data_IF_802245931882
#
_entry.id   IF_802245931882
#
_cell.length_a   1.000
_cell.length_b   1.000
_cell.length_c   1.000
_cell.angle_alpha   90.00
_cell.angle_beta   90.00
_cell.angle_gamma   90.00
#
_symmetry.space_group_name_H-M   'P 1'
#
loop_
_entity.id
_entity.type
_entity.pdbx_description
1 polymer ?
2 non-polymer ?
3 non-polymer ?
4 non-polymer ?
5 non-polymer ?
6 non-polymer ?
7 non-polymer ?
8 water ?
#
# COMPACT_ATOMS: atom_id res chain seq x y z
N UNK A 11 -16.48 -6.00 4.18
CA UNK A 11 -16.62 -7.13 5.10
C UNK A 11 -15.69 -8.27 4.70
N UNK A 12 -14.43 -8.13 5.08
CA UNK A 12 -13.37 -9.06 4.71
C UNK A 12 -13.48 -10.35 5.52
N UNK A 13 -12.63 -11.31 5.17
CA UNK A 13 -12.44 -12.51 5.96
C UNK A 13 -11.37 -12.26 7.01
N UNK A 14 -11.00 -13.33 7.74
CA UNK A 14 -10.04 -13.15 8.83
C UNK A 14 -8.67 -12.74 8.35
N UNK A 15 -8.00 -11.90 9.14
CA UNK A 15 -6.65 -11.47 8.80
C UNK A 15 -5.69 -12.65 8.91
N UNK A 16 -4.62 -12.59 8.12
CA UNK A 16 -3.64 -13.66 8.12
C UNK A 16 -2.51 -13.43 9.10
N UNK A 17 -2.29 -12.20 9.56
CA UNK A 17 -1.21 -11.92 10.48
C UNK A 17 0.14 -11.86 9.80
N UNK A 18 0.18 -11.44 8.54
CA UNK A 18 1.41 -11.34 7.76
C UNK A 18 1.69 -9.89 7.39
N UNK A 19 2.96 -9.52 7.50
CA UNK A 19 3.43 -8.19 7.14
C UNK A 19 4.39 -8.27 5.96
N UNK A 20 4.15 -7.41 4.98
CA UNK A 20 5.02 -7.25 3.81
C UNK A 20 5.62 -5.86 3.87
N UNK A 21 6.94 -5.76 4.09
CA UNK A 21 7.57 -4.47 4.27
C UNK A 21 7.55 -3.65 3.00
N UNK A 22 7.26 -2.35 3.13
CA UNK A 22 7.29 -1.47 1.98
C UNK A 22 8.68 -1.42 1.34
N UNK A 23 9.74 -1.46 2.17
CA UNK A 23 11.08 -1.20 1.69
C UNK A 23 11.65 -2.37 0.88
N UNK A 24 11.03 -3.54 0.91
CA UNK A 24 11.41 -4.65 0.03
C UNK A 24 10.34 -4.95 -1.00
N UNK A 25 9.39 -4.04 -1.18
CA UNK A 25 8.40 -4.13 -2.25
C UNK A 25 8.99 -3.57 -3.54
N UNK A 26 8.19 -3.53 -4.60
CA UNK A 26 8.67 -3.04 -5.88
C UNK A 26 8.45 -1.54 -5.95
N UNK A 27 9.53 -0.78 -6.04
CA UNK A 27 9.48 0.68 -5.88
C UNK A 27 9.89 1.36 -7.17
N UNK A 28 9.14 2.38 -7.58
CA UNK A 28 9.44 3.14 -8.78
C UNK A 28 9.36 4.63 -8.47
N UNK A 29 10.19 5.41 -9.17
CA UNK A 29 10.12 6.85 -9.09
C UNK A 29 11.18 7.44 -8.18
N UNK A 30 10.83 8.53 -7.49
CA UNK A 30 11.74 9.25 -6.62
C UNK A 30 11.32 9.03 -5.18
N UNK A 31 12.17 8.39 -4.40
CA UNK A 31 11.84 8.01 -3.04
C UNK A 31 13.13 7.83 -2.27
N UNK A 32 13.00 7.78 -0.95
CA UNK A 32 14.11 7.44 -0.09
C UNK A 32 13.65 6.43 0.96
N UNK A 33 14.54 5.53 1.34
CA UNK A 33 14.29 4.65 2.46
C UNK A 33 14.89 5.30 3.70
N UNK A 34 14.08 5.44 4.73
CA UNK A 34 14.49 6.14 5.93
C UNK A 34 13.90 5.44 7.14
N UNK A 35 14.60 5.54 8.28
CA UNK A 35 14.09 5.06 9.54
C UNK A 35 13.35 6.19 10.25
N UNK A 36 12.19 5.88 10.81
CA UNK A 36 11.44 6.87 11.57
C UNK A 36 10.73 6.16 12.72
N UNK A 37 11.03 6.60 13.94
CA UNK A 37 10.48 6.04 15.16
C UNK A 37 10.60 4.52 15.14
N UNK A 38 11.81 4.07 14.80
CA UNK A 38 12.30 2.69 14.80
C UNK A 38 11.76 1.84 13.63
N UNK A 39 10.98 2.40 12.72
CA UNK A 39 10.48 1.67 11.58
C UNK A 39 11.18 2.14 10.32
N UNK A 40 11.39 1.23 9.38
CA UNK A 40 11.95 1.58 8.09
C UNK A 40 10.81 1.76 7.10
N UNK A 41 10.81 2.89 6.40
CA UNK A 41 9.74 3.20 5.47
C UNK A 41 10.28 3.72 4.15
N UNK A 42 9.40 3.72 3.16
CA UNK A 42 9.68 4.29 1.85
C UNK A 42 9.00 5.65 1.81
N UNK A 43 9.79 6.69 1.60
CA UNK A 43 9.33 8.07 1.64
C UNK A 43 9.34 8.64 0.22
N UNK A 44 8.16 8.94 -0.33
CA UNK A 44 8.08 9.40 -1.70
C UNK A 44 8.26 10.89 -1.80
N UNK A 45 8.92 11.33 -2.87
CA UNK A 45 9.25 12.71 -3.17
C UNK A 45 8.41 13.18 -4.35
N UNK A 46 8.78 14.34 -4.91
CA UNK A 46 8.01 14.89 -6.02
C UNK A 46 8.18 14.05 -7.27
N UNK A 47 7.24 14.19 -8.20
CA UNK A 47 7.34 13.57 -9.51
C UNK A 47 6.10 12.73 -9.82
N UNK A 48 5.84 12.55 -11.11
CA UNK A 48 4.62 11.87 -11.54
C UNK A 48 4.77 10.37 -11.72
N UNK A 49 5.97 9.81 -11.58
CA UNK A 49 6.16 8.42 -11.87
C UNK A 49 6.38 7.50 -10.68
N UNK A 50 5.85 7.88 -9.52
CA UNK A 50 6.11 7.12 -8.29
C UNK A 50 5.07 6.02 -8.11
N UNK A 51 5.52 4.89 -7.58
CA UNK A 51 4.57 3.84 -7.24
C UNK A 51 5.24 2.86 -6.29
N UNK A 52 4.42 2.15 -5.52
CA UNK A 52 4.87 1.05 -4.67
C UNK A 52 3.96 -0.15 -4.95
N UNK A 53 4.56 -1.32 -5.10
CA UNK A 53 3.77 -2.48 -5.49
C UNK A 53 4.22 -3.64 -4.63
N UNK A 54 3.34 -4.10 -3.76
CA UNK A 54 3.60 -5.29 -2.98
C UNK A 54 3.20 -6.53 -3.74
N UNK A 55 3.94 -7.61 -3.55
CA UNK A 55 3.61 -8.90 -4.12
C UNK A 55 3.26 -9.84 -2.98
N UNK A 56 2.01 -10.33 -2.97
CA UNK A 56 1.52 -11.15 -1.88
C UNK A 56 0.98 -12.47 -2.46
N UNK A 57 1.01 -13.51 -1.64
CA UNK A 57 0.52 -14.83 -2.06
C UNK A 57 -0.50 -15.30 -1.04
N UNK A 58 -1.74 -15.49 -1.50
CA UNK A 58 -2.85 -15.83 -0.62
C UNK A 58 -3.22 -17.31 -0.74
N UNK A 59 -3.81 -17.82 0.33
CA UNK A 59 -4.20 -19.22 0.39
C UNK A 59 -5.69 -19.38 0.29
N UNK A 60 -6.35 -19.64 1.43
CA UNK A 60 -7.79 -19.94 1.37
C UNK A 60 -8.57 -18.73 0.85
N UNK A 61 -9.66 -19.03 0.15
CA UNK A 61 -10.35 -18.03 -0.66
C UNK A 61 -11.29 -17.18 0.18
N UNK A 62 -11.24 -15.87 -0.01
CA UNK A 62 -12.04 -14.90 0.72
C UNK A 62 -11.83 -13.51 0.12
N UNK A 63 -12.58 -12.54 0.63
CA UNK A 63 -12.22 -11.14 0.43
C UNK A 63 -11.15 -10.80 1.48
N UNK A 64 -10.08 -10.14 1.05
CA UNK A 64 -8.97 -9.80 1.93
C UNK A 64 -9.03 -8.34 2.33
N UNK A 65 -8.91 -8.09 3.63
CA UNK A 65 -8.61 -6.74 4.10
C UNK A 65 -7.14 -6.45 3.82
N UNK A 66 -6.85 -5.20 3.45
CA UNK A 66 -5.50 -4.74 3.19
C UNK A 66 -5.27 -3.52 4.05
N UNK A 67 -4.25 -3.56 4.90
CA UNK A 67 -4.00 -2.49 5.86
C UNK A 67 -2.63 -1.88 5.58
N UNK A 68 -2.62 -0.59 5.30
CA UNK A 68 -1.39 0.12 4.99
C UNK A 68 -0.92 0.91 6.20
N UNK A 69 0.33 0.70 6.58
CA UNK A 69 0.96 1.50 7.63
C UNK A 69 1.74 2.61 6.95
N UNK A 70 1.36 3.86 7.23
CA UNK A 70 1.78 4.97 6.39
C UNK A 70 1.92 6.24 7.22
N UNK A 71 2.52 7.25 6.59
CA UNK A 71 2.44 8.63 7.08
C UNK A 71 2.06 9.50 5.89
N UNK A 72 1.37 10.59 6.17
CA UNK A 72 1.08 11.62 5.17
C UNK A 72 1.38 12.95 5.85
N UNK A 73 2.55 13.51 5.55
CA UNK A 73 3.02 14.69 6.25
C UNK A 73 2.70 15.98 5.50
N UNK A 74 1.74 15.92 4.58
CA UNK A 74 1.46 17.07 3.72
C UNK A 74 0.41 18.02 4.27
N UNK A 75 -0.25 17.69 5.38
CA UNK A 75 -1.31 18.54 5.88
C UNK A 75 -2.63 18.43 5.17
N UNK A 76 -2.76 17.59 4.16
CA UNK A 76 -4.03 17.44 3.47
C UNK A 76 -4.24 15.98 3.13
N UNK A 77 -5.49 15.54 2.99
CA UNK A 77 -5.73 14.17 2.52
C UNK A 77 -5.13 13.98 1.14
N UNK A 78 -4.65 12.77 0.88
CA UNK A 78 -3.93 12.47 -0.36
C UNK A 78 -4.62 11.33 -1.09
N UNK A 79 -5.21 11.55 -2.25
CA UNK A 79 -5.80 10.43 -3.01
C UNK A 79 -4.71 9.61 -3.67
N UNK A 80 -4.89 8.28 -3.64
CA UNK A 80 -3.93 7.36 -4.24
C UNK A 80 -4.73 6.29 -4.97
N UNK A 81 -4.32 5.97 -6.19
CA UNK A 81 -4.97 4.87 -6.91
C UNK A 81 -4.42 3.53 -6.45
N UNK A 82 -5.31 2.64 -6.04
CA UNK A 82 -4.95 1.26 -5.75
C UNK A 82 -5.43 0.36 -6.87
N UNK A 83 -4.54 -0.49 -7.37
CA UNK A 83 -4.93 -1.59 -8.23
C UNK A 83 -4.58 -2.89 -7.53
N UNK A 84 -5.52 -3.82 -7.53
CA UNK A 84 -5.31 -5.18 -7.08
C UNK A 84 -5.27 -6.04 -8.33
N UNK A 85 -4.11 -6.65 -8.60
CA UNK A 85 -3.79 -7.25 -9.89
C UNK A 85 -3.43 -8.71 -9.68
N UNK A 86 -3.95 -9.59 -10.54
CA UNK A 86 -3.63 -11.01 -10.44
C UNK A 86 -2.33 -11.32 -11.19
N UNK A 87 -1.96 -12.60 -11.19
CA UNK A 87 -0.63 -12.96 -11.68
C UNK A 87 -0.50 -12.83 -13.19
N UNK A 88 -1.60 -12.74 -13.91
CA UNK A 88 -1.58 -12.57 -15.35
C UNK A 88 -1.85 -11.13 -15.76
N UNK A 89 -1.78 -10.20 -14.82
CA UNK A 89 -1.98 -8.80 -15.13
C UNK A 89 -3.41 -8.36 -15.15
N UNK A 90 -4.35 -9.16 -14.67
CA UNK A 90 -5.76 -8.76 -14.72
C UNK A 90 -6.02 -7.80 -13.56
N UNK A 91 -6.65 -6.67 -13.86
CA UNK A 91 -6.97 -5.69 -12.81
C UNK A 91 -8.30 -6.12 -12.18
N UNK A 92 -8.24 -6.66 -10.96
CA UNK A 92 -9.44 -7.16 -10.31
C UNK A 92 -10.18 -6.07 -9.56
N UNK A 93 -9.46 -5.06 -9.08
CA UNK A 93 -10.06 -3.93 -8.39
C UNK A 93 -9.22 -2.70 -8.65
N UNK A 94 -9.90 -1.58 -8.91
CA UNK A 94 -9.27 -0.28 -9.04
C UNK A 94 -10.08 0.66 -8.17
N UNK A 95 -9.41 1.36 -7.26
CA UNK A 95 -10.12 2.25 -6.36
C UNK A 95 -9.20 3.39 -5.96
N UNK A 96 -9.77 4.58 -5.79
CA UNK A 96 -9.07 5.68 -5.14
C UNK A 96 -9.15 5.50 -3.64
N UNK A 97 -8.01 5.42 -2.99
CA UNK A 97 -7.90 5.46 -1.54
C UNK A 97 -7.50 6.86 -1.12
N UNK A 98 -8.17 7.42 -0.14
CA UNK A 98 -7.79 8.72 0.38
C UNK A 98 -7.04 8.50 1.69
N UNK A 99 -5.76 8.86 1.71
CA UNK A 99 -4.96 8.72 2.91
C UNK A 99 -5.05 10.01 3.71
N UNK A 100 -5.66 9.98 4.90
CA UNK A 100 -5.73 11.20 5.71
C UNK A 100 -4.34 11.69 6.11
N UNK A 101 -4.23 12.99 6.26
CA UNK A 101 -2.99 13.56 6.78
C UNK A 101 -2.73 13.00 8.18
N UNK A 102 -1.47 12.82 8.50
CA UNK A 102 -1.09 12.26 9.79
C UNK A 102 -0.12 13.21 10.48
N UNK A 103 0.03 13.10 11.81
CA UNK A 103 1.19 13.73 12.45
C UNK A 103 2.46 12.99 12.05
N UNK A 104 3.60 13.35 12.64
CA UNK A 104 4.83 12.64 12.30
C UNK A 104 4.90 11.30 13.01
N UNK A 105 3.83 10.50 12.89
CA UNK A 105 3.74 9.17 13.48
C UNK A 105 3.01 8.25 12.52
N UNK A 106 3.42 6.97 12.50
CA UNK A 106 2.82 5.99 11.61
C UNK A 106 1.37 5.72 12.00
N UNK A 107 0.52 5.67 10.99
CA UNK A 107 -0.91 5.40 11.14
C UNK A 107 -1.32 4.29 10.18
N UNK A 108 -2.58 3.90 10.27
CA UNK A 108 -3.08 2.76 9.52
C UNK A 108 -4.25 3.19 8.67
N UNK A 109 -4.33 2.61 7.47
CA UNK A 109 -5.40 2.84 6.52
C UNK A 109 -5.78 1.50 5.94
N UNK A 110 -7.07 1.16 6.02
CA UNK A 110 -7.56 -0.15 5.62
C UNK A 110 -8.48 -0.04 4.42
N UNK A 111 -8.38 -1.02 3.53
CA UNK A 111 -9.36 -1.23 2.47
C UNK A 111 -9.53 -2.74 2.31
N UNK A 112 -10.23 -3.16 1.27
CA UNK A 112 -10.35 -4.58 0.98
C UNK A 112 -10.06 -4.81 -0.50
N UNK A 113 -9.96 -6.08 -0.87
CA UNK A 113 -9.86 -6.44 -2.28
C UNK A 113 -11.18 -6.22 -3.02
N UNK A 114 -12.27 -6.00 -2.30
CA UNK A 114 -13.56 -5.79 -2.93
C UNK A 114 -14.16 -7.08 -3.43
N UNK A 115 -13.37 -7.88 -4.12
CA UNK A 115 -13.83 -9.15 -4.67
C UNK A 115 -13.22 -10.34 -3.95
N UNK A 116 -13.99 -11.42 -3.93
CA UNK A 116 -13.53 -12.73 -3.49
C UNK A 116 -12.38 -13.20 -4.36
N UNK A 117 -11.26 -13.57 -3.75
CA UNK A 117 -10.09 -14.01 -4.50
C UNK A 117 -9.67 -15.40 -4.06
N UNK A 118 -9.40 -16.26 -5.03
CA UNK A 118 -8.89 -17.60 -4.79
C UNK A 118 -7.37 -17.56 -4.54
N UNK A 119 -6.82 -18.72 -4.15
CA UNK A 119 -5.39 -18.82 -3.86
C UNK A 119 -4.56 -18.42 -5.07
N UNK A 120 -3.55 -17.59 -4.84
CA UNK A 120 -2.69 -17.18 -5.92
C UNK A 120 -1.81 -16.02 -5.53
N UNK A 121 -1.07 -15.56 -6.52
CA UNK A 121 -0.12 -14.47 -6.37
C UNK A 121 -0.76 -13.20 -6.89
N UNK A 122 -0.71 -12.15 -6.07
CA UNK A 122 -1.38 -10.90 -6.41
C UNK A 122 -0.43 -9.74 -6.20
N UNK A 123 -0.76 -8.62 -6.82
CA UNK A 123 0.00 -7.39 -6.68
C UNK A 123 -0.92 -6.32 -6.12
N UNK A 124 -0.43 -5.63 -5.10
CA UNK A 124 -1.14 -4.50 -4.52
C UNK A 124 -0.36 -3.26 -4.93
N UNK A 125 -0.88 -2.52 -5.91
CA UNK A 125 -0.15 -1.41 -6.52
C UNK A 125 -0.78 -0.09 -6.08
N UNK A 126 0.04 0.78 -5.50
CA UNK A 126 -0.37 2.16 -5.20
C UNK A 126 0.39 3.14 -6.08
N UNK A 127 -0.34 4.04 -6.74
CA UNK A 127 0.32 5.09 -7.51
C UNK A 127 -0.60 6.31 -7.55
N UNK A 128 0.00 7.46 -7.87
CA UNK A 128 -0.74 8.71 -8.01
C UNK A 128 0.16 9.68 -8.75
N UNK A 129 -0.49 10.67 -9.37
CA UNK A 129 0.26 11.72 -10.02
C UNK A 129 1.19 12.42 -9.03
N UNK A 130 0.72 12.61 -7.79
CA UNK A 130 1.52 13.18 -6.72
C UNK A 130 1.50 12.24 -5.52
N UNK A 131 2.67 11.77 -5.11
CA UNK A 131 2.83 11.02 -3.86
C UNK A 131 3.77 11.70 -2.88
N UNK A 132 4.17 12.95 -3.15
CA UNK A 132 5.15 13.65 -2.33
C UNK A 132 4.60 13.80 -0.91
N UNK A 133 5.39 13.38 0.07
CA UNK A 133 4.95 13.46 1.44
C UNK A 133 4.23 12.24 1.97
N UNK A 134 3.99 11.23 1.12
CA UNK A 134 3.51 9.95 1.61
C UNK A 134 4.69 9.06 1.94
N UNK A 135 4.58 8.35 3.07
CA UNK A 135 5.56 7.34 3.44
C UNK A 135 4.84 6.05 3.78
N UNK A 136 5.46 4.90 3.47
CA UNK A 136 4.85 3.61 3.75
C UNK A 136 5.82 2.75 4.52
N UNK A 137 5.34 2.19 5.62
CA UNK A 137 6.13 1.26 6.43
C UNK A 137 5.94 -0.17 5.93
N UNK A 138 4.69 -0.57 5.74
CA UNK A 138 4.40 -1.97 5.41
C UNK A 138 2.95 -2.11 4.98
N UNK A 139 2.65 -3.27 4.42
CA UNK A 139 1.29 -3.74 4.16
C UNK A 139 1.02 -4.96 5.03
N UNK A 140 -0.06 -4.92 5.80
CA UNK A 140 -0.46 -6.06 6.62
C UNK A 140 -1.70 -6.72 6.04
N UNK A 141 -1.70 -8.06 5.99
CA UNK A 141 -2.88 -8.80 5.53
C UNK A 141 -3.18 -9.92 6.52
#
# INVERSE_FOLDING_TARGET
MGSSHHHHHHSSGPQQGLRYEAETATLKGKFRKKEHRKQTGVFFDKGKGNSIEWNISTGLAQVYALRFKYMNTTGKPMPVLMKFIDSKGVVLKEDILTFPETPDKWKMMSTTTGTFINAGHYKVLLSAENMDGLAFDALDI
#
